data_IF_766016961653
#
_entry.id   IF_766016961653
#
_cell.length_a   1.000
_cell.length_b   1.000
_cell.length_c   1.000
_cell.angle_alpha   90.00
_cell.angle_beta   90.00
_cell.angle_gamma   90.00
#
_symmetry.space_group_name_H-M   'P 1'
#
loop_
_entity.id
_entity.type
_entity.pdbx_description
1 polymer ?
#
# COMPACT_ATOMS: atom_id res chain seq x y z
N UNK A 1 11.91 42.11 -48.91
CA UNK A 1 11.98 41.78 -47.28
C UNK A 1 10.51 40.87 -46.65
N UNK A 2 10.93 39.75 -46.04
CA UNK A 2 10.16 38.70 -46.11
C UNK A 2 10.18 38.21 -44.69
N UNK A 3 11.21 38.19 -43.99
CA UNK A 3 11.69 38.16 -42.32
C UNK A 3 11.07 37.99 -41.50
N UNK A 4 10.29 39.68 -41.75
CA UNK A 4 9.02 39.98 -40.29
C UNK A 4 7.57 39.36 -40.28
N UNK A 5 7.50 38.06 -41.01
CA UNK A 5 6.02 38.01 -40.64
C UNK A 5 6.09 36.73 -40.27
N UNK A 6 7.17 35.57 -40.45
CA UNK A 6 7.11 34.27 -39.90
C UNK A 6 7.55 34.43 -38.46
N UNK A 7 8.60 35.21 -38.41
CA UNK A 7 9.12 35.20 -36.45
C UNK A 7 7.63 36.04 -36.08
N UNK A 8 6.87 36.72 -36.05
CA UNK A 8 5.61 37.32 -35.70
C UNK A 8 4.59 36.35 -35.51
N UNK A 9 4.39 35.09 -36.21
CA UNK A 9 3.81 34.21 -36.75
C UNK A 9 4.02 33.49 -35.26
N UNK A 10 5.25 32.90 -35.38
CA UNK A 10 6.17 32.25 -34.55
C UNK A 10 5.84 32.19 -33.24
N UNK A 11 6.13 33.63 -32.80
CA UNK A 11 5.93 34.02 -31.23
C UNK A 11 4.42 33.99 -30.52
N UNK A 12 4.03 34.70 -32.22
CA UNK A 12 2.28 34.01 -31.93
C UNK A 12 1.69 32.96 -31.04
N UNK A 13 2.59 31.81 -32.33
CA UNK A 13 1.96 30.31 -32.28
C UNK A 13 2.66 29.95 -30.52
N UNK A 14 3.85 30.42 -30.33
CA UNK A 14 4.54 30.14 -28.51
C UNK A 14 3.82 30.58 -27.65
N UNK A 15 2.95 32.08 -27.66
CA UNK A 15 2.02 32.75 -26.92
C UNK A 15 0.81 32.38 -26.62
N UNK A 16 0.09 31.38 -27.93
CA UNK A 16 -0.80 30.58 -27.89
C UNK A 16 -0.58 29.05 -27.28
N UNK A 17 -0.05 28.73 -27.54
CA UNK A 17 0.37 27.70 -26.70
C UNK A 17 0.63 27.85 -25.32
N UNK A 18 1.30 28.93 -25.18
CA UNK A 18 1.86 29.26 -23.45
C UNK A 18 0.36 28.97 -23.26
N UNK A 19 -0.72 30.00 -23.41
CA UNK A 19 -1.93 30.25 -23.02
C UNK A 19 -2.37 28.93 -22.86
N UNK A 20 -2.56 27.88 -23.67
CA UNK A 20 -3.15 26.22 -23.61
C UNK A 20 -2.44 26.13 -22.41
N UNK A 21 -1.34 25.78 -22.13
CA UNK A 21 -0.30 25.08 -21.30
C UNK A 21 -0.84 25.70 -20.00
N UNK A 22 -0.99 27.38 -19.85
CA UNK A 22 -0.95 27.93 -18.48
C UNK A 22 -2.40 27.54 -18.23
N UNK A 23 -3.65 27.31 -19.38
CA UNK A 23 -4.80 26.99 -18.79
C UNK A 23 -5.13 25.40 -18.32
N UNK A 24 -4.23 24.16 -18.85
CA UNK A 24 -4.24 23.30 -18.65
C UNK A 24 -3.09 23.30 -17.26
N UNK A 25 -2.43 23.86 -17.00
CA UNK A 25 -1.69 24.11 -15.70
C UNK A 25 -2.55 24.50 -14.40
N UNK A 26 -3.46 25.56 -14.88
CA UNK A 26 -4.46 26.46 -13.93
C UNK A 26 -5.79 25.00 -13.57
N UNK A 27 -5.97 24.47 -14.61
CA UNK A 27 -7.31 23.24 -14.21
C UNK A 27 -6.35 22.04 -13.47
N UNK A 28 -5.13 21.37 -13.78
CA UNK A 28 -4.41 20.63 -13.09
C UNK A 28 -4.22 21.13 -11.39
N UNK A 29 -4.85 20.59 -10.61
CA UNK A 29 -4.77 21.05 -9.16
C UNK A 29 -3.73 20.42 -8.84
N UNK A 30 -2.51 21.56 -8.62
CA UNK A 30 -0.95 21.74 -8.09
C UNK A 30 -1.54 22.55 -6.64
N UNK A 31 -1.54 20.80 -5.87
CA UNK A 31 -1.66 20.83 -4.25
C UNK A 31 -0.32 20.68 -3.87
N UNK A 32 0.72 22.05 -3.69
CA UNK A 32 1.80 22.36 -3.38
C UNK A 32 2.00 22.29 -2.08
N UNK A 33 0.70 21.66 -1.73
CA UNK A 33 0.93 21.69 -0.33
C UNK A 33 0.18 20.42 0.11
N UNK A 34 1.12 19.40 0.38
CA UNK A 34 1.01 18.16 1.72
C UNK A 34 0.39 18.47 2.32
N UNK A 35 -1.38 18.66 2.57
CA UNK A 35 -1.72 18.10 2.69
C UNK A 35 -1.66 17.08 3.36
N UNK A 36 -0.94 16.02 4.62
CA UNK A 36 -0.73 15.31 4.85
C UNK A 36 -2.22 14.40 4.62
N UNK A 37 -2.48 13.40 3.96
CA UNK A 37 -3.87 12.88 3.79
C UNK A 37 -5.04 12.31 4.90
N UNK A 38 -5.94 12.58 4.87
CA UNK A 38 -6.57 12.34 6.08
C UNK A 38 -6.66 10.71 6.41
N UNK A 39 -6.50 10.23 7.48
CA UNK A 39 -6.56 9.22 8.16
C UNK A 39 -7.85 8.59 8.14
N UNK A 40 -8.24 7.60 7.48
CA UNK A 40 -9.23 7.15 7.45
C UNK A 40 -9.34 5.83 7.99
N UNK A 41 -10.51 5.14 8.89
CA UNK A 41 -10.74 4.23 9.42
C UNK A 41 -10.96 3.02 8.67
N UNK A 42 -10.56 1.64 9.00
CA UNK A 42 -10.41 0.97 8.25
C UNK A 42 -11.65 -0.42 8.57
N UNK A 43 -11.93 -0.41 9.86
CA UNK A 43 -12.63 -1.10 10.85
C UNK A 43 -12.93 -2.13 10.12
N UNK A 44 -14.42 -0.97 9.71
CA UNK A 44 -15.98 -2.03 8.88
C UNK A 44 -15.01 -2.71 7.99
N UNK A 45 -14.55 -2.32 6.67
CA UNK A 45 -14.11 -2.97 5.85
C UNK A 45 -12.93 -4.09 6.37
N UNK A 46 -12.35 -3.76 7.30
CA UNK A 46 -11.57 -5.58 7.45
C UNK A 46 -12.44 -6.47 8.12
N UNK A 47 -13.17 -6.02 9.15
CA UNK A 47 -14.22 -7.04 9.79
C UNK A 47 -15.12 -7.81 8.67
N UNK A 48 -15.60 -6.96 7.65
CA UNK A 48 -16.08 -7.42 6.34
C UNK A 48 -15.69 -8.13 5.85
N UNK A 49 -14.43 -8.08 5.38
CA UNK A 49 -13.15 -8.87 4.58
C UNK A 49 -12.96 -10.17 5.41
N UNK A 50 -12.35 -10.21 6.93
CA UNK A 50 -12.44 -11.08 7.86
C UNK A 50 -13.53 -12.04 7.73
N UNK A 51 -14.92 -11.56 7.57
CA UNK A 51 -15.72 -12.38 7.34
C UNK A 51 -16.13 -13.09 6.15
N UNK A 52 -15.07 -12.64 5.24
CA UNK A 52 -15.98 -12.74 3.62
C UNK A 52 -14.54 -13.71 3.04
N UNK A 53 -13.71 -13.74 3.59
CA UNK A 53 -12.54 -13.76 2.74
C UNK A 53 -11.78 -15.31 3.51
N UNK A 54 -11.90 -16.43 2.76
CA UNK A 54 -11.21 -17.39 2.80
C UNK A 54 -9.92 -18.12 3.77
N UNK A 55 -9.40 -16.59 3.74
CA UNK A 55 -7.97 -16.65 4.41
C UNK A 55 -8.14 -15.54 5.58
N UNK A 56 -6.93 -15.69 6.36
CA UNK A 56 -6.80 -14.44 7.59
C UNK A 56 -6.49 -13.38 7.13
N UNK A 57 -7.32 -12.52 6.84
CA UNK A 57 -7.41 -11.20 6.34
C UNK A 57 -6.06 -10.27 7.61
N UNK A 58 -5.08 -10.32 7.25
CA UNK A 58 -3.84 -9.18 7.84
C UNK A 58 -4.15 -7.55 7.63
N UNK A 59 -4.58 -6.73 8.82
CA UNK A 59 -4.04 -5.43 8.86
C UNK A 59 -3.15 -5.42 10.70
N UNK A 60 -1.91 -4.71 9.90
CA UNK A 60 -1.27 -3.46 11.13
C UNK A 60 -1.98 -2.89 12.31
N UNK A 61 -1.86 -3.92 13.44
CA UNK A 61 -2.35 -2.87 14.64
C UNK A 61 -1.27 -2.71 15.63
N UNK A 62 -1.03 -1.74 16.53
CA UNK A 62 -0.59 -0.49 17.43
C UNK A 62 0.55 0.04 16.36
N UNK A 63 0.44 0.57 15.41
CA UNK A 63 1.31 1.42 14.53
C UNK A 63 1.24 2.47 15.33
N UNK A 64 1.99 3.76 15.36
CA UNK A 64 2.28 5.24 15.82
C UNK A 64 0.85 6.21 15.09
N UNK A 65 0.00 6.45 15.58
CA UNK A 65 -0.84 7.46 14.81
C UNK A 65 -0.15 8.14 13.89
N UNK A 66 1.51 8.51 13.52
CA UNK A 66 1.77 9.18 12.70
C UNK A 66 1.35 8.24 11.27
N UNK A 67 1.34 7.10 11.61
CA UNK A 67 1.23 6.21 10.22
C UNK A 67 -0.45 6.22 9.94
N UNK A 68 -0.76 6.69 8.20
CA UNK A 68 -1.65 7.12 7.62
C UNK A 68 -2.25 6.59 6.95
N UNK A 69 -3.51 5.82 7.44
CA UNK A 69 -4.41 4.87 6.43
C UNK A 69 -4.77 5.25 5.45
N UNK A 70 -5.16 5.65 3.62
CA UNK A 70 -5.44 6.51 3.18
C UNK A 70 -6.27 5.41 2.13
N UNK A 71 -5.82 4.11 2.51
CA UNK A 71 -7.06 3.37 1.17
C UNK A 71 -7.16 2.18 2.16
N UNK A 72 -9.03 1.70 1.70
CA UNK A 72 -8.72 0.52 2.34
C UNK A 72 -9.88 -0.16 1.21
N UNK A 73 -10.12 -1.50 0.86
CA UNK A 73 -10.32 -2.19 -0.45
C UNK A 73 -10.34 -3.86 -0.21
N UNK A 74 -11.56 -4.06 0.13
CA UNK A 74 -11.77 -5.91 -0.12
C UNK A 74 -12.83 -6.03 -1.12
N UNK A 75 -11.82 -6.95 -2.36
CA UNK A 75 -12.71 -7.39 -3.46
C UNK A 75 -12.71 -8.92 -3.55
N UNK A 76 -13.69 -9.23 -2.97
CA UNK A 76 -14.55 -10.60 -2.58
C UNK A 76 -14.76 -11.52 -4.33
N UNK A 77 -14.52 -11.08 -5.51
CA UNK A 77 -14.43 -12.08 -6.33
C UNK A 77 -13.37 -12.26 -6.58
N UNK A 78 -13.46 -13.84 -7.49
CA UNK A 78 -12.82 -14.84 -7.82
C UNK A 78 -11.23 -14.89 -7.32
N UNK A 79 -10.51 -13.72 -6.56
CA UNK A 79 -9.35 -14.16 -6.49
C UNK A 79 -9.10 -13.31 -4.68
N UNK A 80 -10.30 -12.62 -4.67
CA UNK A 80 -10.28 -12.54 -2.89
C UNK A 80 -9.19 -11.67 -2.37
N UNK A 81 -9.25 -10.15 -3.04
CA UNK A 81 -8.00 -9.54 -2.76
C UNK A 81 -8.33 -8.46 -1.66
N UNK A 82 -7.65 -8.52 -0.64
CA UNK A 82 -7.37 -7.20 0.31
C UNK A 82 -6.07 -6.50 -0.10
N UNK A 83 -6.58 -5.32 0.33
CA UNK A 83 -5.68 -4.19 -0.18
C UNK A 83 -6.14 -3.03 1.11
N UNK A 84 -4.91 -2.85 1.96
CA UNK A 84 -4.49 -1.72 2.73
C UNK A 84 -3.65 -1.00 2.41
N UNK A 85 -3.21 0.55 2.16
CA UNK A 85 -2.32 1.46 2.11
C UNK A 85 -2.60 2.64 3.27
N UNK A 86 -1.04 2.81 3.52
CA UNK A 86 -0.57 3.94 4.54
C UNK A 86 0.74 4.95 4.11
N UNK A 87 0.77 5.85 4.62
CA UNK A 87 1.75 7.09 4.52
C UNK A 87 2.24 6.41 5.74
N UNK A 88 3.82 6.70 5.66
CA UNK A 88 4.34 6.79 6.64
C UNK A 88 4.81 8.02 6.75
N UNK A 89 5.41 8.39 8.38
CA UNK A 89 5.47 9.92 8.79
C UNK A 89 6.58 10.96 7.68
N UNK A 90 7.62 10.54 7.20
CA UNK A 90 8.27 11.09 6.26
C UNK A 90 7.90 10.90 4.55
N UNK A 91 6.26 10.12 4.64
CA UNK A 91 5.55 10.48 3.67
C UNK A 91 5.64 9.67 2.66
N UNK A 92 6.25 8.03 2.37
CA UNK A 92 6.45 6.99 2.25
C UNK A 92 5.28 6.09 1.84
N UNK A 93 5.00 5.36 0.93
CA UNK A 93 3.77 4.53 0.69
C UNK A 93 4.06 2.75 0.96
N UNK A 94 3.03 2.51 1.76
CA UNK A 94 3.23 0.79 2.41
C UNK A 94 1.86 0.34 2.21
N UNK A 95 1.80 -0.67 1.45
CA UNK A 95 0.77 -1.66 1.32
C UNK A 95 0.56 -2.62 1.64
N UNK A 96 -0.15 -3.16 2.32
CA UNK A 96 -0.70 -4.75 3.04
C UNK A 96 -1.52 -5.31 1.86
N UNK A 97 -1.04 -6.21 0.97
CA UNK A 97 -1.81 -7.13 -0.05
C UNK A 97 -2.22 -8.02 -0.01
N UNK A 98 -3.21 -9.06 0.31
CA UNK A 98 -3.75 -10.42 0.41
C UNK A 98 -4.40 -10.72 -0.84
N UNK A 99 -4.24 -12.05 -1.22
CA UNK A 99 -4.83 -12.63 -2.16
C UNK A 99 -4.91 -14.20 -2.47
N UNK A 100 -5.85 -14.93 -2.96
CA UNK A 100 -5.69 -16.42 -3.00
C UNK A 100 -5.38 -16.84 -4.65
N UNK A 101 -5.35 -15.28 -5.69
CA UNK A 101 -4.31 -15.72 -6.86
C UNK A 101 -3.25 -16.43 -6.68
N UNK A 102 -2.54 -16.66 -8.19
CA UNK A 102 -1.74 -17.12 -8.25
C UNK A 102 -0.39 -16.37 -8.05
N UNK A 103 0.10 -16.98 -7.04
CA UNK A 103 1.47 -15.73 -6.30
C UNK A 103 2.26 -15.18 -7.26
N UNK A 104 3.15 -15.91 -8.27
CA UNK A 104 3.84 -15.15 -8.90
C UNK A 104 3.22 -14.20 -9.74
N UNK A 105 1.93 -13.86 -10.34
CA UNK A 105 0.91 -12.89 -11.00
C UNK A 105 0.47 -11.95 -9.73
N UNK A 106 0.24 -12.29 -8.66
CA UNK A 106 0.23 -11.52 -7.52
C UNK A 106 1.26 -10.57 -6.97
N UNK A 107 2.36 -11.32 -6.79
CA UNK A 107 3.63 -10.67 -5.90
C UNK A 107 4.31 -9.62 -7.12
N UNK A 108 3.82 -9.88 -8.50
CA UNK A 108 4.55 -8.98 -9.81
C UNK A 108 3.19 -8.03 -9.81
N UNK A 109 2.26 -7.93 -9.58
CA UNK A 109 1.19 -6.64 -9.71
C UNK A 109 1.36 -5.73 -8.15
N UNK A 110 1.16 -6.44 -7.07
CA UNK A 110 1.17 -5.78 -6.04
C UNK A 110 2.75 -4.92 -5.86
N UNK A 111 3.82 -6.00 -6.21
CA UNK A 111 4.97 -5.35 -6.17
C UNK A 111 5.36 -4.50 -7.30
N UNK A 112 4.81 -4.04 -8.20
CA UNK A 112 4.64 -3.52 -9.65
C UNK A 112 6.48 -3.99 -10.09
N UNK A 113 5.96 -5.05 -10.41
CA UNK A 113 7.34 -5.71 -10.73
C UNK A 113 8.76 -6.04 -10.35
N UNK A 114 8.73 -6.24 -9.05
CA UNK A 114 10.21 -6.29 -8.00
C UNK A 114 10.51 -8.03 -8.11
N UNK A 115 11.62 -8.13 -8.36
CA UNK A 115 12.65 -9.51 -8.23
C UNK A 115 12.07 -10.09 -7.13
N UNK A 116 12.28 -11.36 -6.88
CA UNK A 116 12.92 -12.09 -5.54
C UNK A 116 14.40 -11.98 -5.53
N UNK A 117 14.52 -11.53 -3.66
CA UNK A 117 16.37 -11.58 -3.96
C UNK A 117 16.37 -12.88 -3.13
N UNK A 118 17.57 -13.09 -2.83
CA UNK A 118 17.76 -14.12 -2.21
C UNK A 118 17.93 -14.42 -0.74
N UNK A 119 17.63 -13.22 0.25
CA UNK A 119 17.43 -12.81 1.28
C UNK A 119 15.72 -13.37 1.49
N UNK A 120 15.65 -13.80 2.87
CA UNK A 120 14.89 -14.30 3.70
C UNK A 120 15.12 -13.53 5.14
N UNK A 121 13.84 -12.60 5.62
CA UNK A 121 14.11 -12.29 6.64
C UNK A 121 13.00 -12.88 7.94
N UNK A 122 13.27 -12.86 8.81
CA UNK A 122 12.42 -13.64 10.32
C UNK A 122 11.64 -12.26 10.62
N UNK A 123 10.31 -12.55 10.75
CA UNK A 123 9.59 -11.67 10.99
C UNK A 123 8.33 -11.85 12.28
N UNK A 124 8.13 -12.29 13.37
CA UNK A 124 7.64 -12.92 14.61
C UNK A 124 7.27 -13.78 14.33
N UNK A 125 8.40 -14.76 13.94
CA UNK A 125 8.84 -16.22 13.78
C UNK A 125 8.30 -16.63 12.63
N UNK A 126 7.99 -15.56 11.84
CA UNK A 126 7.36 -15.98 10.37
C UNK A 126 8.47 -15.84 9.24
N UNK A 127 8.69 -16.54 8.06
CA UNK A 127 9.53 -16.40 6.96
C UNK A 127 9.01 -15.47 6.06
N UNK A 128 9.43 -13.90 5.86
CA UNK A 128 9.04 -13.40 4.86
C UNK A 128 10.42 -12.83 3.50
N UNK A 129 10.23 -13.34 2.60
CA UNK A 129 10.93 -12.97 1.06
C UNK A 129 11.28 -11.75 0.45
N UNK A 130 12.56 -11.33 0.79
CA UNK A 130 12.40 -9.73 0.17
C UNK A 130 12.69 -9.81 -1.22
N UNK A 131 11.78 -8.62 -1.92
CA UNK A 131 11.58 -8.44 -3.23
C UNK A 131 12.09 -6.64 -3.33
N UNK A 132 12.72 -6.60 -4.35
CA UNK A 132 13.41 -5.63 -4.88
C UNK A 132 13.00 -4.97 -6.37
N UNK A 133 12.63 -3.77 -6.64
CA UNK A 133 11.96 -4.06 -7.34
C UNK A 133 12.52 -2.02 -7.81
N UNK A 134 12.42 -1.42 -9.01
CA UNK A 134 12.68 -0.13 -9.25
C UNK A 134 11.25 0.99 -8.85
N UNK A 135 10.47 0.27 -8.44
CA UNK A 135 9.48 1.42 -7.73
C UNK A 135 9.33 1.04 -6.00
N UNK A 136 8.96 -0.09 -6.15
CA UNK A 136 8.53 -0.63 -4.94
C UNK A 136 9.14 -1.60 -4.47
N UNK A 137 9.79 -1.73 -2.98
CA UNK A 137 10.52 -2.99 -2.67
C UNK A 137 9.20 -3.50 -1.79
N UNK A 138 9.87 -5.01 -1.05
CA UNK A 138 8.50 -5.89 -0.87
C UNK A 138 9.09 -7.25 0.14
N UNK A 139 8.13 -7.36 0.84
CA UNK A 139 8.22 -8.21 1.96
C UNK A 139 7.15 -9.11 1.61
N UNK A 140 7.48 -10.58 1.00
CA UNK A 140 6.52 -11.47 0.86
C UNK A 140 6.51 -13.06 1.28
N UNK A 141 5.34 -13.27 2.21
CA UNK A 141 5.14 -14.49 2.54
C UNK A 141 3.77 -15.21 2.23
N UNK A 142 3.81 -16.63 2.33
CA UNK A 142 2.56 -17.40 1.91
C UNK A 142 2.14 -17.61 3.05
N UNK A 143 0.80 -17.82 3.11
CA UNK A 143 -0.11 -18.26 4.36
C UNK A 143 -1.06 -19.11 4.19
N UNK A 144 -0.80 -20.61 3.65
CA UNK A 144 -1.41 -21.41 3.46
C UNK A 144 -1.62 -21.28 1.74
N UNK A 145 -3.20 -21.11 1.04
CA UNK A 145 -3.71 -20.83 -0.10
C UNK A 145 -3.62 -18.98 -0.28
N UNK A 146 -3.14 -18.22 0.69
CA UNK A 146 -2.95 -16.59 0.47
C UNK A 146 -1.92 -16.32 0.07
N UNK A 147 -1.56 -15.55 -0.67
CA UNK A 147 -0.09 -14.25 -0.65
C UNK A 147 0.06 -13.78 0.03
N UNK A 148 0.70 -12.93 1.16
CA UNK A 148 0.66 -11.44 1.60
C UNK A 148 2.02 -10.81 1.18
N UNK A 149 1.83 -9.55 1.31
CA UNK A 149 2.75 -8.59 0.50
C UNK A 149 2.53 -7.68 1.24
N UNK A 150 3.68 -7.31 1.75
CA UNK A 150 4.07 -5.67 2.29
C UNK A 150 5.52 -5.11 1.43
N UNK A 151 4.27 -3.87 0.77
CA UNK A 151 4.95 -3.15 -0.26
C UNK A 151 5.19 -1.76 -0.30
N UNK A 152 5.84 -1.15 -0.47
CA UNK A 152 6.11 0.39 -1.22
C UNK A 152 7.22 0.92 -1.13
N UNK A 153 7.11 2.12 -1.50
CA UNK A 153 8.16 3.58 -1.18
C UNK A 153 9.02 3.31 -0.58
N UNK A 154 8.35 2.88 0.94
CA UNK A 154 9.41 3.03 2.26
C UNK A 154 10.16 2.00 2.01
N UNK A 155 11.21 2.55 3.30
CA UNK A 155 12.25 1.34 3.35
C UNK A 155 12.31 0.43 3.75
N UNK A 156 12.88 -0.63 3.62
CA UNK A 156 12.44 -2.35 3.72
C UNK A 156 12.32 -2.74 5.35
N UNK A 157 13.29 -1.67 6.34
CA UNK A 157 13.13 -1.46 7.78
C UNK A 157 11.62 -0.74 8.49
N UNK A 158 10.89 -0.09 7.35
CA UNK A 158 9.38 0.18 7.16
C UNK A 158 8.48 -0.33 7.16
N UNK A 159 8.55 -1.42 6.18
CA UNK A 159 8.27 -2.24 5.50
C UNK A 159 8.08 -3.60 6.47
N UNK A 160 9.16 -3.89 7.11
CA UNK A 160 9.35 -4.70 8.31
C UNK A 160 8.40 -4.39 9.59
N UNK A 161 8.44 -2.82 9.87
CA UNK A 161 7.89 -2.72 11.22
C UNK A 161 6.19 -2.47 10.79
N UNK A 162 5.61 -2.90 9.53
CA UNK A 162 3.98 -2.88 9.44
C UNK A 162 4.05 -4.32 9.38
N UNK A 163 4.90 -5.27 8.87
CA UNK A 163 4.78 -6.57 8.16
C UNK A 163 4.97 -7.42 10.44
N UNK A 164 5.78 -6.80 11.18
CA UNK A 164 5.51 -7.16 12.30
C UNK A 164 4.02 -6.25 13.11
N UNK A 165 3.58 -6.07 12.65
CA UNK A 165 2.25 -5.04 13.44
C UNK A 165 1.38 -6.02 12.61
N UNK A 166 1.66 -7.01 11.88
CA UNK A 166 0.01 -7.81 11.24
C UNK A 166 -0.54 -8.51 11.84
N UNK A 167 -1.62 -8.23 12.16
CA UNK A 167 -2.61 -9.40 13.33
C UNK A 167 -3.79 -10.24 11.93
N UNK A 168 -4.15 -11.24 12.06
CA UNK A 168 -4.75 -12.26 10.96
C UNK A 168 -6.10 -12.82 11.85
N UNK A 169 -6.38 -12.14 13.39
CA UNK A 169 -7.34 -12.64 13.97
C UNK A 169 -7.54 -11.56 14.32
N UNK A 170 -8.73 -11.00 15.09
CA UNK A 170 -8.83 -10.43 16.54
C UNK A 170 -8.23 -10.91 17.83
N UNK A 171 -7.86 -10.15 18.54
CA UNK A 171 -7.19 -10.82 19.87
C UNK A 171 -8.58 -11.48 20.66
N UNK A 172 -8.99 -12.77 20.38
CA UNK A 172 -9.49 -13.34 21.34
C UNK A 172 -8.22 -13.87 22.01
N UNK A 173 -8.82 -13.80 23.61
CA UNK A 173 -8.64 -14.77 24.57
C UNK A 173 -6.99 -14.36 25.35
N UNK A 174 -6.76 -13.13 26.13
CA UNK A 174 -6.40 -13.44 27.41
C UNK A 174 -7.04 -14.68 27.97
N UNK A 175 -6.54 -16.01 28.12
CA UNK A 175 -6.95 -17.07 28.29
C UNK A 175 -6.50 -16.93 29.80
N UNK A 176 -7.30 -15.89 30.79
CA UNK A 176 -6.55 -15.84 32.50
C UNK A 176 -7.45 -17.32 32.55
N UNK A 177 -6.92 -18.07 33.08
CA UNK A 177 -7.11 -19.71 34.10
C UNK A 177 -7.47 -18.43 35.45
N UNK A 178 -8.67 -18.21 35.47
CA UNK A 178 -8.90 -18.11 37.13
C UNK A 178 -9.20 -19.74 37.68
N UNK A 179 -8.74 -20.24 38.02
CA UNK A 179 -8.38 -20.53 39.03
C UNK A 179 -9.84 -20.95 39.92
N UNK A 180 -10.15 -22.28 39.21
CA UNK A 180 -10.51 -23.28 40.86
C UNK A 180 -10.91 -22.82 42.61
N UNK A 181 -12.26 -21.87 42.42
CA UNK A 181 -12.31 -21.87 43.22
C UNK A 181 -13.17 -23.01 44.11
N UNK A 182 -12.60 -24.36 44.69
CA UNK A 182 -12.68 -24.92 45.44
C UNK A 182 -14.11 -24.45 46.32
N UNK A 183 -15.33 -26.07 46.48
CA UNK A 183 -15.41 -26.73 47.27
C UNK A 183 -15.55 -26.17 48.61
#
# INVERSE_FOLDING_TARGET
MKGKQTVKDMILSMAAIGIVVAGIYVFIPHDDTEKPPEAISYDVELSTARRAASYPVAAPVGLPDDWRATTVRYKGAENERWHLGFYTPDGKYVGVEQSVDQPERFIKEATQSAEATKITQTINGEPWKRYEGERYDALVRQDGDATTVVTGSASIGQLSKVAAALETAAPEGEEQGQADQAS
#
